data_IF_114116372105
#
_entry.id   IF_114116372105
#
_cell.length_a   1.000
_cell.length_b   1.000
_cell.length_c   1.000
_cell.angle_alpha   90.00
_cell.angle_beta   90.00
_cell.angle_gamma   90.00
#
_symmetry.space_group_name_H-M   'P 1'
#
loop_
_entity.id
_entity.type
_entity.pdbx_description
1 polymer ?
#
# COMPACT_ATOMS: atom_id res chain seq x y z
N UNK A 1 9.69 1.62 6.27
CA UNK A 1 8.58 2.45 5.73
C UNK A 1 7.51 1.04 5.75
N UNK A 2 6.23 1.15 5.78
CA UNK A 2 5.23 -0.06 5.71
C UNK A 2 4.68 0.24 4.49
N UNK A 3 4.07 -0.67 3.95
CA UNK A 3 3.76 -0.30 2.35
C UNK A 3 2.45 -0.25 2.30
N UNK A 4 1.69 0.14 3.36
CA UNK A 4 -0.23 -0.11 3.35
C UNK A 4 -0.51 -1.51 3.71
N UNK A 5 -1.65 -1.53 3.32
CA UNK A 5 -2.71 -2.97 3.40
C UNK A 5 -2.56 -3.32 4.94
N UNK A 6 -2.87 -2.69 6.15
CA UNK A 6 -3.20 -2.72 7.61
C UNK A 6 -4.01 -3.08 7.55
N UNK A 7 -5.62 -3.52 6.84
CA UNK A 7 -6.50 -3.62 7.50
C UNK A 7 -7.09 -4.88 6.14
N UNK A 8 -7.94 -5.74 6.39
CA UNK A 8 -8.92 -6.48 5.40
C UNK A 8 -7.89 -7.57 5.34
N UNK A 9 -8.14 -8.77 6.31
CA UNK A 9 -7.41 -9.86 6.65
C UNK A 9 -9.06 -10.61 5.91
N UNK A 10 -7.79 -11.01 4.99
CA UNK A 10 -8.89 -11.74 3.75
C UNK A 10 -9.07 -13.32 4.30
N UNK A 11 -8.41 -14.41 5.07
CA UNK A 11 -8.29 -15.71 5.76
C UNK A 11 -9.47 -15.51 6.58
N UNK A 12 -9.94 -16.43 6.60
CA UNK A 12 -11.53 -16.31 7.95
C UNK A 12 -10.72 -17.35 8.87
N UNK A 13 -9.65 -18.31 8.63
CA UNK A 13 -9.16 -18.77 9.86
C UNK A 13 -8.66 -17.88 10.45
N UNK A 14 -8.05 -16.59 10.43
CA UNK A 14 -6.83 -15.61 11.07
C UNK A 14 -8.02 -14.23 11.21
N UNK A 15 -9.17 -14.40 11.06
CA UNK A 15 -9.81 -12.91 11.20
C UNK A 15 -9.51 -12.77 12.68
N UNK A 16 -10.17 -13.68 13.34
CA UNK A 16 -10.63 -13.99 15.14
C UNK A 16 -9.23 -13.81 15.77
N UNK A 17 -8.00 -13.51 14.99
CA UNK A 17 -6.51 -13.62 15.74
C UNK A 17 -5.79 -11.91 15.18
N UNK A 18 -6.63 -11.34 14.35
CA UNK A 18 -6.17 -10.59 13.32
C UNK A 18 -7.01 -9.35 13.89
N UNK A 19 -6.33 -8.49 14.66
CA UNK A 19 -6.69 -6.76 14.81
C UNK A 19 -6.84 -5.75 14.06
N UNK A 20 -7.20 -5.41 13.42
CA UNK A 20 -7.16 -4.09 12.70
C UNK A 20 -6.36 -3.01 13.61
N UNK A 21 -7.29 -2.90 14.92
CA UNK A 21 -6.47 -1.67 15.78
C UNK A 21 -5.23 -2.47 16.70
N UNK A 22 -5.43 -3.21 16.86
CA UNK A 22 -3.82 -3.85 17.43
C UNK A 22 -2.51 -3.45 16.94
N UNK A 23 -2.95 -3.47 15.18
CA UNK A 23 -1.57 -3.16 13.86
C UNK A 23 -1.57 -1.79 14.15
N UNK A 24 -2.45 -1.59 14.16
CA UNK A 24 -2.82 0.44 13.55
C UNK A 24 -2.28 0.86 14.91
N UNK A 25 -2.58 0.54 16.04
CA UNK A 25 -1.72 0.93 17.42
C UNK A 25 -0.72 1.04 17.09
N UNK A 26 0.33 0.06 16.83
CA UNK A 26 1.70 -0.15 16.62
C UNK A 26 2.22 0.70 16.25
N UNK A 27 1.80 0.46 14.71
CA UNK A 27 2.36 1.43 13.37
C UNK A 27 1.95 3.00 13.63
N UNK A 28 1.00 3.02 14.18
CA UNK A 28 0.57 4.71 14.53
C UNK A 28 1.83 5.22 15.44
N UNK A 29 2.01 4.56 16.61
CA UNK A 29 3.02 4.73 17.95
C UNK A 29 4.43 4.81 16.81
N UNK A 30 4.93 3.62 16.51
CA UNK A 30 6.14 3.78 15.17
C UNK A 30 6.43 5.03 14.75
N UNK A 31 5.37 4.87 13.65
CA UNK A 31 5.27 6.71 13.02
C UNK A 31 5.09 7.72 14.21
N UNK A 32 4.57 7.99 15.02
CA UNK A 32 4.20 9.10 15.76
C UNK A 32 5.75 9.38 16.14
N UNK A 33 6.12 8.29 16.44
CA UNK A 33 7.70 8.05 16.98
C UNK A 33 9.18 8.89 16.43
N UNK A 34 8.40 8.91 15.24
CA UNK A 34 9.79 8.67 13.97
C UNK A 34 10.38 7.95 13.83
N UNK A 35 10.02 6.78 14.19
CA UNK A 35 11.23 5.58 13.54
C UNK A 35 10.18 4.93 12.53
N UNK A 36 9.23 5.13 11.90
CA UNK A 36 8.65 4.46 11.12
C UNK A 36 7.69 5.65 9.61
N UNK A 37 7.68 5.11 8.97
CA UNK A 37 6.53 5.83 7.99
C UNK A 37 5.36 4.91 7.41
N UNK A 38 3.82 4.71 6.97
CA UNK A 38 3.15 4.52 6.45
C UNK A 38 2.66 5.12 5.09
N UNK A 39 2.26 4.71 4.60
CA UNK A 39 2.31 5.09 2.65
C UNK A 39 1.19 4.81 2.71
N UNK A 40 0.10 5.48 2.17
CA UNK A 40 -1.48 5.31 1.86
C UNK A 40 -1.64 4.28 1.18
N UNK A 41 -3.00 3.42 1.03
CA UNK A 41 -3.30 2.09 0.16
C UNK A 41 -4.63 2.07 -0.43
N UNK A 42 -4.52 1.40 -1.21
CA UNK A 42 -5.99 1.04 -2.14
C UNK A 42 -7.05 0.58 -0.86
N UNK A 43 -6.94 0.33 0.01
CA UNK A 43 -7.14 -0.70 1.47
C UNK A 43 -7.82 0.54 2.14
N UNK A 44 -7.50 1.05 2.68
CA UNK A 44 -6.58 2.42 3.81
C UNK A 44 -7.83 3.58 3.22
N UNK A 45 -7.56 4.04 1.60
CA UNK A 45 -8.35 4.38 0.50
C UNK A 45 -9.79 3.85 0.99
N UNK A 46 -10.40 2.74 0.31
CA UNK A 46 -11.05 2.15 0.21
C UNK A 46 -12.62 2.43 1.91
N UNK A 47 -11.55 2.64 3.17
CA UNK A 47 -11.89 2.77 4.80
C UNK A 47 -11.92 4.14 4.63
N UNK A 48 -10.94 4.76 4.44
CA UNK A 48 -11.41 6.68 4.75
C UNK A 48 -12.59 7.23 3.73
N UNK A 49 -13.14 6.58 2.58
CA UNK A 49 -13.78 6.56 1.36
C UNK A 49 -14.86 6.24 2.22
N UNK A 50 -15.29 5.23 2.55
CA UNK A 50 -16.63 4.87 3.11
C UNK A 50 -17.20 5.56 4.47
N UNK A 51 -16.09 5.85 5.48
CA UNK A 51 -16.06 6.30 6.78
C UNK A 51 -16.34 8.72 6.60
N UNK A 52 -15.79 8.46 5.37
CA UNK A 52 -15.97 10.49 4.93
C UNK A 52 -16.80 10.38 3.94
N UNK A 53 -17.95 9.56 3.39
CA UNK A 53 -19.01 9.01 2.90
C UNK A 53 -18.14 10.21 1.61
N UNK A 54 -17.07 9.66 1.22
CA UNK A 54 -16.51 10.52 -0.21
C UNK A 54 -17.01 9.76 -1.30
N UNK A 55 -17.27 8.38 -1.53
CA UNK A 55 -17.76 7.31 -2.33
C UNK A 55 -18.84 5.96 -1.93
N UNK A 56 -19.54 5.87 -2.28
CA UNK A 56 -20.22 4.35 -2.31
C UNK A 56 -18.78 3.13 -2.46
N UNK A 57 -18.10 2.96 -1.57
CA UNK A 57 -17.52 1.83 -0.98
C UNK A 57 -18.49 0.14 -1.20
N UNK A 58 -17.49 -1.15 -2.09
CA UNK A 58 -18.42 -2.08 -2.43
C UNK A 58 -17.88 -2.81 -1.19
N UNK A 59 -18.77 -3.50 0.06
CA UNK A 59 -18.70 -4.26 1.04
C UNK A 59 -18.92 -5.87 1.00
N UNK A 60 -17.99 -6.23 -0.36
CA UNK A 60 -17.81 -7.15 -1.17
C UNK A 60 -16.43 -7.68 -1.03
N UNK A 61 -16.01 -6.42 -1.00
CA UNK A 61 -14.63 -6.76 -1.07
C UNK A 61 -13.71 -8.06 0.04
N UNK A 62 -13.13 -9.10 -0.12
CA UNK A 62 -12.47 -9.19 1.01
C UNK A 62 -12.13 -8.85 1.96
N UNK A 63 -12.80 -9.38 3.02
CA UNK A 63 -11.72 -8.90 5.20
C UNK A 63 -12.28 -7.71 4.71
N UNK A 64 -13.12 -6.41 4.24
CA UNK A 64 -13.62 -5.04 3.97
C UNK A 64 -14.40 -5.39 5.41
N UNK A 65 -15.43 -6.42 5.21
CA UNK A 65 -16.40 -6.22 6.51
C UNK A 65 -16.01 -6.59 7.61
N UNK A 66 -14.90 -7.67 7.86
CA UNK A 66 -14.03 -7.84 9.13
C UNK A 66 -13.81 -6.38 9.59
N UNK A 67 -13.18 -5.71 8.57
CA UNK A 67 -12.61 -4.40 9.64
C UNK A 67 -13.55 -3.49 9.60
N UNK A 68 -14.65 -3.48 9.28
CA UNK A 68 -16.21 -2.56 9.36
C UNK A 68 -16.45 -3.03 10.77
N UNK A 69 -16.76 -4.38 10.70
CA UNK A 69 -17.46 -4.82 12.31
C UNK A 69 -16.44 -4.17 13.75
N UNK A 70 -15.35 -4.32 13.21
CA UNK A 70 -14.11 -4.03 14.32
C UNK A 70 -14.33 -2.59 15.07
N UNK A 71 -14.39 -1.32 13.62
CA UNK A 71 -14.40 -0.54 13.82
C UNK A 71 -15.49 0.11 14.19
N UNK A 72 -16.47 -0.71 13.95
CA UNK A 72 -18.12 -0.05 14.38
C UNK A 72 -18.47 -0.27 16.05
N UNK A 73 -17.47 -1.51 16.49
CA UNK A 73 -17.28 -1.62 17.89
C UNK A 73 -16.53 -0.35 18.66
N UNK A 74 -15.68 0.26 17.80
CA UNK A 74 -15.32 1.42 18.44
C UNK A 74 -16.19 2.70 18.85
N UNK A 75 -15.32 3.60 19.64
CA UNK A 75 -16.26 4.79 20.26
C UNK A 75 -16.02 5.54 19.25
N UNK A 76 -17.37 6.57 18.60
CA UNK A 76 -17.31 7.15 17.61
C UNK A 76 -15.97 8.13 17.37
N UNK A 77 -15.92 8.73 18.73
CA UNK A 77 -14.53 9.85 18.28
C UNK A 77 -12.83 9.29 17.98
N UNK A 78 -13.00 8.41 18.48
CA UNK A 78 -11.75 7.02 18.03
C UNK A 78 -11.49 6.39 17.27
N UNK A 79 -13.03 6.13 16.84
CA UNK A 79 -13.06 5.54 14.90
C UNK A 79 -12.99 7.01 14.01
N UNK A 80 -13.27 8.04 14.57
CA UNK A 80 -13.00 9.48 13.46
C UNK A 80 -11.34 9.41 13.68
N UNK A 81 -10.92 9.52 14.81
CA UNK A 81 -9.04 9.61 14.95
C UNK A 81 -8.20 8.94 14.02
N UNK A 82 -9.06 7.69 13.52
CA UNK A 82 -8.30 6.51 13.29
C UNK A 82 -8.26 6.69 11.50
N UNK A 83 -9.72 7.13 11.50
CA UNK A 83 -9.76 7.45 9.55
C UNK A 83 -9.24 8.44 8.84
N UNK A 84 -9.29 9.57 10.13
CA UNK A 84 -8.47 10.65 9.53
C UNK A 84 -7.02 10.76 10.03
N UNK A 85 -6.45 9.79 10.90
CA UNK A 85 -4.90 9.68 10.92
C UNK A 85 -4.53 8.72 9.20
N UNK A 86 -5.30 7.72 8.95
CA UNK A 86 -4.91 7.40 8.03
C UNK A 86 -5.14 7.96 6.59
N UNK A 87 -5.99 8.90 6.57
CA UNK A 87 -6.37 9.41 5.30
C UNK A 87 -5.22 10.67 4.97
N UNK A 88 -4.55 10.95 6.29
CA UNK A 88 -3.11 11.91 6.50
C UNK A 88 -2.00 11.50 5.95
N UNK A 89 -2.41 9.70 5.49
CA UNK A 89 -0.99 9.19 5.15
C UNK A 89 -0.33 9.50 4.00
N UNK A 90 1.22 10.09 3.66
CA UNK A 90 1.41 10.07 2.11
C UNK A 90 1.13 9.20 1.05
N UNK A 91 1.06 9.42 0.08
CA UNK A 91 0.65 8.77 -0.99
C UNK A 91 2.19 7.76 -1.68
N UNK A 92 3.15 8.32 -1.39
CA UNK A 92 4.11 7.74 -1.77
C UNK A 92 5.89 9.00 -0.70
N UNK A 93 7.09 7.98 -1.18
CA UNK A 93 8.17 9.41 0.14
C UNK A 93 9.06 8.64 -0.84
N UNK A 94 10.31 9.20 -0.79
CA UNK A 94 11.37 9.26 -1.26
C UNK A 94 11.85 9.39 -0.35
N UNK A 95 13.55 8.31 -0.19
CA UNK A 95 14.95 8.75 0.60
C UNK A 95 16.06 8.65 -0.13
N UNK A 96 17.36 9.28 0.03
CA UNK A 96 18.32 8.97 -0.15
C UNK A 96 19.23 8.48 0.45
N UNK A 97 20.31 7.54 0.37
CA UNK A 97 20.84 6.85 1.71
C UNK A 97 22.24 7.36 0.92
N UNK A 98 22.85 7.75 2.16
CA UNK A 98 24.16 8.11 2.01
C UNK A 98 25.44 7.76 0.73
N UNK A 99 25.11 6.47 0.37
CA UNK A 99 25.36 6.15 -0.97
C UNK A 99 24.82 6.89 -2.40
N UNK A 100 24.25 7.62 -2.40
CA UNK A 100 23.46 8.27 -3.32
C UNK A 100 22.38 7.67 -3.84
N UNK A 101 21.88 6.52 -3.69
CA UNK A 101 20.75 5.86 -4.49
C UNK A 101 19.93 6.27 -3.76
N UNK A 102 18.68 6.53 -4.28
CA UNK A 102 17.18 7.18 -4.10
C UNK A 102 16.22 5.45 -4.18
N UNK A 103 15.45 6.32 -3.22
CA UNK A 103 14.78 4.82 -2.90
C UNK A 103 13.20 5.79 -3.18
N UNK A 104 12.45 4.95 -3.94
CA UNK A 104 10.61 5.92 -4.22
C UNK A 104 10.00 4.70 -4.07
N UNK A 105 9.28 5.43 -3.25
CA UNK A 105 8.34 4.42 -2.33
C UNK A 105 7.08 4.47 -2.44
N UNK A 106 6.00 4.08 -2.75
CA UNK A 106 4.14 3.69 -2.56
C UNK A 106 3.69 2.21 -2.57
N UNK A 107 2.23 2.56 -2.49
CA UNK A 107 1.75 1.16 -2.15
C UNK A 107 1.77 0.35 -3.38
N UNK A 108 1.35 0.66 -4.95
CA UNK A 108 1.64 0.29 -5.64
C UNK A 108 2.50 0.87 -6.95
N UNK A 109 2.50 1.62 -6.79
CA UNK A 109 3.54 2.44 -7.97
C UNK A 109 3.71 3.75 -7.36
N UNK A 110 4.97 4.42 -7.32
CA UNK A 110 5.74 5.34 -7.18
C UNK A 110 5.75 6.09 -8.49
N UNK A 111 5.29 7.05 -9.23
CA UNK A 111 5.39 7.84 -10.26
C UNK A 111 6.81 9.22 -9.58
N UNK A 112 8.15 9.14 -10.10
CA UNK A 112 9.19 10.51 -9.51
C UNK A 112 8.61 11.64 -10.20
N UNK A 113 8.10 11.84 -11.30
CA UNK A 113 7.52 12.86 -11.79
C UNK A 113 5.99 14.01 -11.00
N UNK A 114 5.82 13.12 -10.03
CA UNK A 114 4.71 13.41 -8.99
C UNK A 114 5.23 14.01 -7.97
N UNK A 115 4.16 15.35 -7.49
CA UNK A 115 4.91 15.73 -6.06
C UNK A 115 3.92 15.24 -5.14
N UNK A 116 4.22 14.43 -4.55
CA UNK A 116 3.75 13.95 -3.40
C UNK A 116 3.70 14.21 -2.27
N UNK A 117 4.41 15.35 -1.78
CA UNK A 117 4.31 16.32 -0.97
C UNK A 117 3.22 17.14 -0.86
N UNK A 118 2.15 17.37 -2.10
CA UNK A 118 1.23 18.13 -2.23
C UNK A 118 0.60 17.29 -2.96
N UNK A 119 -0.32 15.99 -1.90
CA UNK A 119 -1.38 15.15 -2.91
C UNK A 119 -2.70 16.13 -3.77
N UNK A 120 -2.95 17.24 -3.52
CA UNK A 120 -4.41 17.79 -3.87
C UNK A 120 -3.65 18.45 -5.35
N UNK A 121 -2.57 18.14 -5.64
CA UNK A 121 -1.92 18.98 -7.01
C UNK A 121 -2.25 17.41 -8.12
N UNK A 122 -2.26 16.50 -7.42
CA UNK A 122 -2.53 15.21 -8.18
C UNK A 122 -4.11 15.06 -8.50
N UNK A 123 -3.89 14.52 -9.80
CA UNK A 123 -5.07 13.98 -10.64
C UNK A 123 -5.93 12.71 -10.35
N UNK A 124 -6.94 12.35 -10.08
CA UNK A 124 -7.67 11.05 -9.82
C UNK A 124 -6.91 10.15 -10.10
N UNK A 125 -6.64 9.88 -11.68
CA UNK A 125 -5.93 8.78 -12.50
C UNK A 125 -4.32 8.71 -11.94
N UNK A 126 -3.76 9.43 -11.39
CA UNK A 126 -2.27 9.53 -10.60
C UNK A 126 -2.23 8.96 -9.23
N UNK A 127 -3.42 9.36 -8.22
CA UNK A 127 -3.88 8.64 -7.20
C UNK A 127 -4.14 7.32 -6.98
N UNK A 128 -5.05 7.28 -8.20
CA UNK A 128 -5.11 5.59 -8.07
C UNK A 128 -4.37 4.92 -8.76
N UNK A 129 -3.14 5.53 -9.79
CA UNK A 129 -2.00 4.90 -10.17
C UNK A 129 -1.54 4.57 -9.05
N UNK A 130 -0.93 5.20 -8.31
CA UNK A 130 -0.12 5.23 -7.07
C UNK A 130 -0.09 4.24 -6.44
N UNK A 131 -2.00 4.14 -6.02
CA UNK A 131 -2.53 3.05 -5.00
C UNK A 131 -2.85 1.63 -5.62
N UNK A 132 -2.93 1.54 -6.94
CA UNK A 132 -3.19 0.38 -7.63
C UNK A 132 -2.84 0.11 -8.73
N UNK A 133 -1.40 0.30 -9.21
CA UNK A 133 -0.37 0.65 -9.93
C UNK A 133 -1.13 0.55 -11.86
N UNK A 134 -0.32 0.60 -13.02
CA UNK A 134 -0.81 1.33 -14.30
C UNK A 134 -2.11 0.34 -14.69
N UNK A 135 -3.13 0.88 -15.14
CA UNK A 135 -3.88 0.29 -15.65
C UNK A 135 -3.79 -0.07 -17.28
N UNK A 136 -4.47 -0.93 -17.58
CA UNK A 136 -4.46 -1.46 -18.82
C UNK A 136 -5.89 -2.19 -19.35
N UNK A 137 -5.97 -1.51 -20.61
CA UNK A 137 -7.25 -2.19 -20.97
C UNK A 137 -7.27 -2.85 -22.83
N UNK A 138 -7.78 -3.91 -22.52
CA UNK A 138 -8.11 -4.37 -23.98
C UNK A 138 -9.56 -5.27 -24.69
N UNK A 139 -9.83 -5.05 -25.74
CA UNK A 139 -11.05 -5.33 -26.39
C UNK A 139 -10.26 -7.05 -27.10
N UNK A 140 -11.74 -7.39 -26.14
CA UNK A 140 -11.91 -9.39 -26.30
C UNK A 140 -13.66 -9.57 -26.91
N UNK A 141 -13.19 -10.08 -27.95
CA UNK A 141 -14.74 -10.14 -28.84
C UNK A 141 -15.92 -9.09 -28.67
N UNK A 142 -15.26 -8.17 -28.85
CA UNK A 142 -16.00 -6.23 -28.76
C UNK A 142 -16.78 -5.86 -27.39
N UNK A 143 -15.86 -6.59 -26.14
CA UNK A 143 -15.70 -6.45 -24.67
C UNK A 143 -14.47 -5.62 -24.59
N UNK A 144 -14.71 -4.33 -23.70
CA UNK A 144 -13.61 -4.00 -23.14
C UNK A 144 -13.14 -4.22 -21.68
N UNK A 145 -12.19 -4.98 -21.69
CA UNK A 145 -11.51 -5.33 -20.66
C UNK A 145 -10.13 -4.49 -19.87
N UNK A 146 -10.13 -4.53 -18.64
CA UNK A 146 -8.73 -4.02 -18.38
C UNK A 146 -8.43 -4.45 -16.98
N UNK A 147 -6.69 -4.50 -16.60
CA UNK A 147 -6.64 -4.89 -15.30
C UNK A 147 -5.61 -3.76 -15.15
N UNK A 148 -5.21 -3.85 -13.85
CA UNK A 148 -3.72 -3.41 -13.62
C UNK A 148 -2.70 -4.14 -13.72
N UNK A 149 -1.35 -3.79 -14.07
CA UNK A 149 -0.24 -4.31 -13.97
C UNK A 149 0.77 -3.74 -13.12
N UNK A 150 1.79 -4.63 -12.47
CA UNK A 150 3.15 -3.98 -11.76
C UNK A 150 4.24 -3.29 -13.01
N UNK A 151 4.59 -1.99 -12.20
CA UNK A 151 5.59 -1.37 -13.32
C UNK A 151 7.03 -2.20 -13.18
N UNK A 152 7.40 -3.33 -12.58
CA UNK A 152 8.51 -4.20 -12.72
C UNK A 152 8.90 -5.02 -13.91
N UNK A 153 7.56 -5.18 -14.92
CA UNK A 153 7.73 -5.88 -16.10
C UNK A 153 8.35 -4.93 -16.90
N UNK A 154 8.43 -3.25 -16.66
CA UNK A 154 8.94 -2.91 -17.79
C UNK A 154 9.86 -1.59 -16.85
N UNK A 155 10.34 -1.78 -16.07
CA UNK A 155 10.77 -0.79 -15.11
C UNK A 155 11.66 0.54 -15.27
N UNK A 156 12.25 0.45 -16.71
CA UNK A 156 13.08 1.83 -17.16
C UNK A 156 11.98 2.44 -18.09
N UNK A 157 11.06 1.85 -18.66
CA UNK A 157 9.99 2.53 -19.36
C UNK A 157 9.35 3.32 -18.11
N UNK A 158 8.91 2.90 -17.38
CA UNK A 158 8.47 3.04 -15.84
C UNK A 158 8.86 4.46 -15.08
N UNK A 159 10.03 4.54 -15.04
CA UNK A 159 10.60 5.73 -14.18
C UNK A 159 11.87 5.36 -13.84
N UNK A 160 11.96 3.91 -13.63
CA UNK A 160 13.38 3.47 -12.96
C UNK A 160 14.82 4.09 -14.05
N UNK A 161 15.23 4.36 -13.41
CA UNK A 161 16.68 5.14 -13.84
C UNK A 161 17.84 4.69 -13.19
N UNK A 162 18.79 4.70 -13.45
CA UNK A 162 20.33 4.66 -12.38
C UNK A 162 20.23 4.65 -11.35
N UNK A 163 20.44 4.52 -10.33
CA UNK A 163 20.73 4.79 -9.01
C UNK A 163 19.34 4.90 -8.50
N UNK A 164 17.89 4.54 -8.97
CA UNK A 164 16.62 4.97 -8.59
C UNK A 164 15.88 4.05 -8.00
N UNK A 165 15.96 3.11 -7.68
CA UNK A 165 15.36 2.16 -6.89
C UNK A 165 13.27 2.47 -6.42
N UNK A 166 12.76 1.57 -7.30
CA UNK A 166 11.51 1.74 -7.19
C UNK A 166 10.53 1.00 -5.91
N UNK A 167 10.08 0.76 -5.31
CA UNK A 167 9.87 -0.08 -4.12
C UNK A 167 8.29 -0.31 -4.08
N UNK A 168 7.35 -0.80 -3.73
CA UNK A 168 5.66 -1.17 -3.49
C UNK A 168 5.81 -2.58 -2.95
N UNK A 169 4.81 -2.74 -2.62
CA UNK A 169 3.92 -3.86 -2.09
C UNK A 169 2.59 -3.97 -3.09
N UNK A 170 1.25 -5.00 -2.82
CA UNK A 170 0.22 -4.51 -3.52
C UNK A 170 -0.36 -5.96 -4.42
N UNK A 171 1.22 -6.61 -4.43
CA UNK A 171 1.33 -7.70 -5.46
C UNK A 171 1.28 -8.86 -5.96
N UNK A 172 1.37 -9.20 -4.16
CA UNK A 172 1.82 -10.49 -4.00
C UNK A 172 3.08 -10.92 -4.94
N UNK A 173 3.68 -10.96 -4.73
CA UNK A 173 5.39 -11.22 -5.65
C UNK A 173 6.08 -10.63 -4.92
N UNK A 174 7.43 -11.03 -4.23
CA UNK A 174 8.59 -10.67 -4.08
C UNK A 174 9.80 -10.84 -5.05
N UNK A 175 10.09 -9.43 -5.48
CA UNK A 175 10.77 -9.10 -6.95
C UNK A 175 12.27 -8.18 -5.84
N UNK A 176 13.41 -8.82 -6.12
CA UNK A 176 14.50 -7.38 -6.22
C UNK A 176 15.08 -7.40 -7.28
N UNK A 177 15.28 -6.11 -8.01
CA UNK A 177 16.28 -6.24 -9.14
C UNK A 177 17.49 -4.79 -8.65
N UNK A 178 17.71 -4.39 -9.25
CA UNK A 178 19.01 -3.15 -9.37
C UNK A 178 17.67 -2.01 -8.91
N UNK A 179 16.97 -1.72 -9.43
CA UNK A 179 15.81 -0.60 -9.97
C UNK A 179 14.74 -0.95 -9.42
N UNK A 180 14.16 -2.03 -8.61
CA UNK A 180 12.91 -2.54 -8.50
C UNK A 180 13.14 -3.29 -7.34
N UNK A 181 11.82 -3.19 -6.16
CA UNK A 181 11.94 -3.81 -5.12
C UNK A 181 10.36 -4.12 -5.31
N UNK A 182 9.89 -5.33 -4.75
CA UNK A 182 8.37 -5.65 -4.98
C UNK A 182 8.42 -6.55 -3.55
N UNK A 183 7.85 -5.81 -2.20
CA UNK A 183 8.27 -6.93 -1.19
C UNK A 183 6.47 -7.22 -0.96
N UNK A 184 5.83 -7.86 -1.17
CA UNK A 184 4.21 -8.05 -0.91
C UNK A 184 4.31 -9.78 -0.88
N UNK A 185 4.91 -10.67 -0.15
CA UNK A 185 4.87 -12.20 0.01
C UNK A 185 3.84 -12.88 -0.27
N UNK A 186 2.24 -11.30 0.01
CA UNK A 186 0.94 -12.49 0.02
C UNK A 186 0.45 -12.99 1.19
N UNK A 187 1.15 -12.34 2.33
CA UNK A 187 0.64 -12.37 4.04
C UNK A 187 -0.82 -12.59 4.38
N UNK A 188 -1.91 -12.08 3.07
CA UNK A 188 -3.08 -12.02 3.27
C UNK A 188 -3.53 -13.59 2.84
N UNK A 189 -2.63 -14.30 1.85
CA UNK A 189 -3.13 -15.55 1.36
C UNK A 189 -2.44 -16.79 1.88
N UNK A 190 -1.77 -16.24 2.86
CA UNK A 190 -0.72 -17.09 3.65
C UNK A 190 -0.90 -17.16 5.12
N UNK A 191 0.20 -17.83 5.71
CA UNK A 191 -0.12 -17.51 7.51
C UNK A 191 0.61 -16.87 8.09
N UNK A 192 0.08 -15.26 8.12
CA UNK A 192 0.69 -14.02 7.90
C UNK A 192 1.72 -13.97 7.64
N UNK A 193 2.95 -14.52 6.75
CA UNK A 193 3.95 -13.89 6.09
C UNK A 193 4.71 -12.27 5.81
N UNK A 194 5.46 -12.14 6.32
CA UNK A 194 5.86 -10.64 5.78
C UNK A 194 7.08 -10.18 5.38
N UNK A 195 7.19 -9.77 4.59
CA UNK A 195 8.65 -9.36 4.17
C UNK A 195 9.34 -8.10 4.25
N UNK A 196 10.29 -8.12 5.03
CA UNK A 196 11.02 -6.91 4.86
C UNK A 196 12.65 -6.78 4.45
N UNK A 197 12.29 -5.44 3.48
CA UNK A 197 13.43 -5.57 2.58
C UNK A 197 14.38 -4.42 3.10
N UNK A 198 15.86 -4.65 3.32
CA UNK A 198 16.95 -3.85 3.94
C UNK A 198 17.74 -3.41 3.00
N UNK A 199 17.31 -1.85 2.92
CA UNK A 199 18.03 -1.23 1.30
C UNK A 199 19.61 -1.04 1.51
N UNK A 200 20.38 -1.30 2.88
CA UNK A 200 21.37 -1.17 3.08
C UNK A 200 22.11 -2.52 1.62
N UNK A 201 21.98 -3.61 2.64
CA UNK A 201 22.28 -4.73 1.83
C UNK A 201 21.56 -4.95 0.12
N UNK A 202 20.77 -4.56 0.34
CA UNK A 202 19.69 -5.08 -0.89
C UNK A 202 19.08 -6.05 -1.00
N UNK A 203 18.54 -6.33 0.04
CA UNK A 203 18.12 -7.65 0.38
C UNK A 203 16.57 -7.92 1.00
N UNK A 204 15.70 -8.68 0.75
CA UNK A 204 14.60 -9.23 1.66
C UNK A 204 14.70 -10.44 2.35
N UNK A 205 14.20 -10.05 3.30
CA UNK A 205 14.03 -11.46 4.80
C UNK A 205 12.45 -11.79 4.85
N UNK A 206 11.86 -12.90 4.61
CA UNK A 206 10.67 -13.50 4.74
C UNK A 206 10.62 -14.27 5.93
N UNK A 207 9.99 -13.57 6.83
CA UNK A 207 8.98 -13.85 8.15
C UNK A 207 7.61 -14.84 8.01
N UNK A 208 8.12 -16.05 8.20
CA UNK A 208 6.67 -16.54 8.52
C UNK A 208 5.88 -17.02 9.77
N UNK A 209 5.04 -16.85 10.18
CA UNK A 209 4.03 -17.22 11.43
C UNK A 209 4.59 -18.61 11.72
#
# INVERSE_FOLDING_TARGET
VFLGDLNDCRDKSYQDRCSFEKIYNLVRQLCDEGYATLVHSNHSENLCDHYLERRKVRKNIMGFKHTLAELDELEEEYRRDIIEWLDSRPLGVSYTLDNGKQYHIAHAFHDRKLNYNDPSSLSPEEINRTLRGIKTSWLYQGKKYSKYIGFWRNPTKRGAVDNHVLCAGHWEQVIVTDNCVVNDPGGHNTDGTIGVYNALNHEITIYNN
#
